data_IF_518239073720
#
_entry.id   IF_518239073720
#
_cell.length_a   1.000
_cell.length_b   1.000
_cell.length_c   1.000
_cell.angle_alpha   90.00
_cell.angle_beta   90.00
_cell.angle_gamma   90.00
#
_symmetry.space_group_name_H-M   'P 1'
#
loop_
_entity.id
_entity.type
_entity.pdbx_description
1 polymer ?
#
# COMPACT_ATOMS: atom_id res chain seq x y z
N UNK A 1 -38.71 17.04 19.32
CA UNK A 1 -38.86 16.32 20.20
C UNK A 1 -38.21 14.81 19.58
N UNK A 2 -36.92 14.68 19.81
CA UNK A 2 -36.14 13.61 20.24
C UNK A 2 -35.10 13.91 21.14
N UNK A 3 -35.35 12.53 22.02
CA UNK A 3 -34.86 11.77 23.31
C UNK A 3 -33.34 12.43 23.43
N UNK A 4 -32.58 13.02 24.53
CA UNK A 4 -31.41 13.17 24.62
C UNK A 4 -30.70 11.40 25.64
N UNK A 5 -30.03 11.11 25.16
CA UNK A 5 -29.37 9.18 25.23
C UNK A 5 -28.43 10.12 26.35
N UNK A 6 -28.88 9.89 27.67
CA UNK A 6 -28.08 10.10 29.57
C UNK A 6 -27.12 8.76 29.11
N UNK A 7 -25.91 9.00 29.01
CA UNK A 7 -24.68 8.01 29.37
C UNK A 7 -24.37 7.78 30.99
N UNK A 8 -25.05 7.49 31.62
CA UNK A 8 -25.11 7.21 33.16
C UNK A 8 -23.63 6.36 33.39
N UNK A 9 -22.89 7.23 34.33
CA UNK A 9 -21.88 6.71 35.00
C UNK A 9 -22.19 5.84 36.04
N UNK A 10 -21.84 4.40 35.68
CA UNK A 10 -22.00 3.43 37.16
C UNK A 10 -20.55 3.23 37.57
N UNK A 11 -20.38 3.80 38.99
CA UNK A 11 -19.41 3.90 39.61
C UNK A 11 -19.92 2.58 40.35
N UNK A 12 -19.46 1.52 40.52
CA UNK A 12 -19.65 0.52 41.26
C UNK A 12 -18.53 0.27 42.27
N UNK A 13 -18.38 0.52 43.52
CA UNK A 13 -17.85 0.57 44.29
C UNK A 13 -17.73 -1.25 45.49
N UNK A 14 -16.30 -1.54 44.59
CA UNK A 14 -15.96 -3.15 44.94
C UNK A 14 -14.50 -3.08 46.26
N UNK A 15 -15.46 -2.86 47.43
CA UNK A 15 -14.41 -3.35 48.61
C UNK A 15 -13.97 -4.56 48.68
N UNK A 16 -12.30 -4.92 48.72
CA UNK A 16 -11.37 -6.13 48.61
C UNK A 16 -11.67 -6.73 50.21
N UNK A 17 -12.05 -7.35 50.20
CA UNK A 17 -11.57 -8.47 51.02
C UNK A 17 -10.14 -9.30 50.43
N UNK A 18 -9.50 -8.81 51.50
CA UNK A 18 -7.83 -9.43 50.94
C UNK A 18 -8.13 -11.14 50.96
N UNK A 19 -7.65 -11.99 49.79
CA UNK A 19 -7.25 -12.45 50.06
C UNK A 19 -5.89 -12.73 49.55
N UNK A 20 -5.00 -12.96 50.18
CA UNK A 20 -3.27 -12.84 49.94
C UNK A 20 -3.65 -14.24 48.74
N UNK A 21 -3.79 -13.66 47.27
CA UNK A 21 -3.32 -14.89 46.17
C UNK A 21 -1.75 -14.92 46.32
N UNK A 22 -1.11 -16.20 46.81
CA UNK A 22 -0.37 -16.65 46.21
C UNK A 22 0.28 -15.96 45.28
N UNK A 23 1.46 -15.73 44.40
CA UNK A 23 1.99 -14.97 43.21
C UNK A 23 2.85 -16.08 43.05
N UNK A 24 1.84 -17.52 42.30
CA UNK A 24 2.77 -18.47 41.50
C UNK A 24 3.96 -17.54 40.75
N UNK A 25 5.16 -18.19 41.07
CA UNK A 25 6.60 -17.69 39.77
C UNK A 25 5.82 -18.00 38.95
N UNK A 26 6.21 -16.87 38.21
CA UNK A 26 6.10 -16.71 36.85
C UNK A 26 5.86 -18.43 35.76
N UNK A 27 5.15 -19.13 35.88
CA UNK A 27 5.32 -20.45 35.13
C UNK A 27 6.15 -20.25 33.38
N UNK A 28 7.42 -20.98 33.62
CA UNK A 28 7.70 -20.84 32.25
C UNK A 28 7.17 -21.36 31.29
N UNK A 29 6.92 -20.50 30.17
CA UNK A 29 6.57 -20.73 28.78
C UNK A 29 6.87 -21.77 28.09
N UNK A 30 6.18 -22.70 27.42
CA UNK A 30 6.56 -23.73 26.82
C UNK A 30 7.40 -23.53 26.02
N UNK A 31 8.47 -22.73 25.66
CA UNK A 31 9.40 -22.46 24.49
C UNK A 31 10.63 -22.10 25.68
N UNK A 32 10.67 -21.53 27.23
CA UNK A 32 11.24 -20.52 27.73
C UNK A 32 12.89 -21.59 27.86
N UNK A 33 12.95 -22.77 27.27
CA UNK A 33 13.95 -23.58 27.66
C UNK A 33 14.72 -23.76 26.14
N UNK A 34 14.20 -23.30 25.19
CA UNK A 34 14.52 -23.47 24.43
C UNK A 34 14.77 -22.20 23.47
N UNK A 35 14.47 -20.97 24.01
CA UNK A 35 14.72 -19.66 23.47
C UNK A 35 16.24 -19.35 24.19
N UNK A 36 16.82 -20.13 25.06
CA UNK A 36 17.88 -20.06 25.82
C UNK A 36 19.52 -20.67 25.39
N UNK A 37 18.70 -22.14 24.34
CA UNK A 37 19.55 -22.62 23.90
C UNK A 37 20.57 -21.75 22.71
N UNK A 38 22.26 -22.52 22.57
CA UNK A 38 23.02 -21.88 21.43
C UNK A 38 22.66 -22.76 20.54
N UNK A 39 22.00 -23.99 20.25
CA UNK A 39 21.83 -24.91 19.32
C UNK A 39 20.36 -25.58 19.49
N UNK A 40 20.02 -25.95 19.02
CA UNK A 40 18.73 -26.60 18.58
C UNK A 40 18.95 -27.84 18.18
N UNK A 41 18.57 -29.05 18.77
CA UNK A 41 18.43 -30.61 18.06
C UNK A 41 17.55 -30.78 17.64
N UNK A 42 17.19 -32.01 16.77
CA UNK A 42 16.57 -32.31 15.77
C UNK A 42 15.13 -32.60 17.18
N UNK A 43 15.01 -33.19 17.55
CA UNK A 43 13.73 -33.31 18.77
C UNK A 43 13.45 -32.21 19.57
N UNK A 44 14.11 -30.80 20.03
CA UNK A 44 13.54 -29.32 19.82
C UNK A 44 12.93 -28.97 19.13
N UNK A 45 13.74 -28.60 17.63
CA UNK A 45 13.28 -28.35 16.44
C UNK A 45 12.04 -28.98 16.02
N UNK A 46 11.94 -30.28 16.36
CA UNK A 46 10.15 -31.10 16.21
C UNK A 46 9.14 -30.62 17.44
N UNK A 47 9.84 -30.15 18.37
CA UNK A 47 8.76 -29.65 19.87
C UNK A 47 8.10 -28.41 19.18
N UNK A 48 8.97 -27.41 18.36
CA UNK A 48 9.26 -26.04 18.44
C UNK A 48 7.97 -26.28 16.90
N UNK A 49 8.89 -27.08 15.84
CA UNK A 49 7.41 -27.44 14.83
C UNK A 49 6.39 -27.60 14.92
N UNK A 50 5.81 -28.85 15.98
CA UNK A 50 4.62 -29.13 16.56
C UNK A 50 3.87 -27.98 17.67
N UNK A 51 4.45 -27.59 18.38
CA UNK A 51 3.86 -26.15 18.70
C UNK A 51 3.50 -25.20 17.51
N UNK A 52 4.35 -24.90 16.56
CA UNK A 52 3.89 -23.69 16.02
C UNK A 52 2.44 -24.53 14.82
N UNK A 53 2.91 -25.35 14.74
CA UNK A 53 1.70 -26.23 13.98
C UNK A 53 0.49 -25.91 14.72
N UNK A 54 -0.11 -26.24 16.08
CA UNK A 54 -0.93 -25.88 16.53
C UNK A 54 -1.41 -24.54 16.58
N UNK A 55 -0.80 -23.48 16.31
CA UNK A 55 -0.95 -22.55 16.39
C UNK A 55 -1.34 -21.75 15.06
N UNK A 56 -0.27 -21.65 14.31
CA UNK A 56 -1.28 -21.44 12.73
C UNK A 56 -1.94 -22.00 12.67
N UNK A 57 -2.51 -23.15 12.81
CA UNK A 57 -3.75 -24.26 12.85
C UNK A 57 -5.04 -23.25 13.60
N UNK A 58 -4.90 -22.81 14.94
CA UNK A 58 -5.16 -22.44 15.29
C UNK A 58 -5.73 -21.05 14.94
N UNK A 59 -4.82 -19.98 14.20
CA UNK A 59 -5.19 -18.72 13.55
C UNK A 59 -5.62 -19.07 11.98
N UNK A 60 -6.10 -20.32 11.45
CA UNK A 60 -6.64 -20.36 10.23
C UNK A 60 -8.13 -21.27 10.77
N UNK A 61 -8.32 -22.27 11.56
CA UNK A 61 -9.26 -22.61 11.79
C UNK A 61 -10.29 -21.93 12.59
N UNK A 62 -9.63 -21.24 13.66
CA UNK A 62 -10.63 -20.44 14.77
C UNK A 62 -10.47 -19.10 14.90
N UNK A 63 -9.79 -18.41 13.36
CA UNK A 63 -9.65 -16.84 13.53
C UNK A 63 -9.16 -16.33 14.83
N UNK A 64 -8.24 -17.02 15.40
CA UNK A 64 -7.84 -17.02 16.98
C UNK A 64 -6.97 -15.62 17.49
N UNK A 65 -7.51 -14.38 17.75
CA UNK A 65 -5.60 -13.57 16.99
C UNK A 65 -4.89 -13.34 18.48
N UNK A 66 -5.60 -14.38 19.38
CA UNK A 66 -4.24 -14.22 20.29
C UNK A 66 -3.17 -15.76 20.12
N UNK A 67 -3.52 -16.92 19.04
CA UNK A 67 -2.50 -17.44 18.52
C UNK A 67 -1.79 -16.90 17.92
N UNK A 68 -2.12 -15.64 16.88
CA UNK A 68 -1.13 -14.55 16.28
C UNK A 68 -0.44 -14.00 17.04
N UNK A 69 -1.09 -13.69 18.52
CA UNK A 69 -0.37 -12.13 18.93
C UNK A 69 1.05 -13.20 19.84
N UNK A 70 0.91 -15.01 20.18
CA UNK A 70 1.80 -16.16 20.75
C UNK A 70 2.93 -16.14 19.78
N UNK A 71 2.48 -16.59 18.77
CA UNK A 71 3.50 -16.47 17.90
C UNK A 71 4.61 -15.20 17.26
N UNK A 72 3.87 -14.15 18.04
CA UNK A 72 4.49 -12.99 17.78
C UNK A 72 5.60 -13.13 18.87
N UNK A 73 4.97 -13.13 20.31
CA UNK A 73 5.75 -13.12 21.41
C UNK A 73 6.60 -13.84 21.47
N UNK A 74 6.81 -15.29 21.09
CA UNK A 74 7.76 -16.04 20.76
C UNK A 74 8.54 -16.14 20.45
N UNK A 75 8.56 -15.38 19.18
CA UNK A 75 9.85 -15.43 18.26
C UNK A 75 10.99 -14.73 19.19
N UNK A 76 11.17 -14.23 20.02
CA UNK A 76 12.69 -13.74 20.59
C UNK A 76 13.32 -14.83 21.22
N UNK A 77 14.69 -15.23 21.08
CA UNK A 77 15.38 -15.88 21.95
C UNK A 77 16.64 -15.77 21.06
N UNK A 78 18.00 -16.79 21.29
CA UNK A 78 18.82 -16.58 20.36
C UNK A 78 18.75 -16.50 19.26
N UNK A 79 20.07 -16.51 18.14
CA UNK A 79 20.14 -16.29 16.92
C UNK A 79 19.91 -17.88 16.42
N UNK A 80 20.54 -18.71 17.00
CA UNK A 80 19.71 -20.03 16.58
C UNK A 80 18.36 -20.21 16.49
N UNK A 81 17.97 -20.38 17.75
CA UNK A 81 16.41 -20.48 17.72
C UNK A 81 15.57 -19.52 16.71
N UNK A 82 16.03 -18.47 16.60
CA UNK A 82 15.40 -17.20 16.01
C UNK A 82 15.10 -17.98 14.28
N UNK A 83 16.47 -18.27 14.45
CA UNK A 83 16.64 -19.44 12.43
C UNK A 83 15.89 -20.20 12.43
N UNK A 84 15.51 -21.06 13.49
CA UNK A 84 14.82 -22.20 13.83
C UNK A 84 13.28 -22.09 13.54
N UNK A 85 12.91 -21.10 14.03
CA UNK A 85 11.27 -20.34 14.35
C UNK A 85 11.02 -19.96 13.16
N UNK A 86 11.98 -19.01 12.33
CA UNK A 86 11.58 -18.38 10.98
C UNK A 86 11.81 -19.67 9.92
N UNK A 87 12.33 -20.42 9.85
CA UNK A 87 12.76 -21.61 8.62
C UNK A 87 11.55 -22.48 8.98
N UNK A 88 10.69 -22.53 9.83
CA UNK A 88 9.65 -24.01 10.10
C UNK A 88 8.46 -23.16 10.07
N UNK A 89 8.31 -21.64 10.44
CA UNK A 89 7.19 -21.13 10.25
C UNK A 89 6.90 -21.35 8.70
N UNK A 90 7.85 -20.27 7.80
CA UNK A 90 7.67 -20.35 6.58
C UNK A 90 7.21 -22.19 5.92
N UNK A 91 7.86 -22.62 6.37
CA UNK A 91 7.95 -24.11 6.12
C UNK A 91 5.97 -24.24 5.89
N UNK A 92 5.82 -24.42 7.55
CA UNK A 92 4.42 -24.93 8.04
C UNK A 92 3.61 -23.32 6.95
N UNK A 93 3.66 -22.08 6.62
CA UNK A 93 2.65 -21.20 6.37
C UNK A 93 2.80 -21.29 4.93
N UNK A 94 3.75 -21.55 4.39
CA UNK A 94 3.51 -20.95 2.59
C UNK A 94 2.46 -22.57 1.61
N UNK A 95 1.82 -23.84 2.66
CA UNK A 95 0.99 -24.38 1.76
C UNK A 95 -0.40 -24.09 2.07
N UNK A 96 -0.43 -23.66 3.63
CA UNK A 96 -1.62 -22.83 3.87
C UNK A 96 -2.60 -21.68 3.35
N UNK A 97 -1.53 -20.43 3.12
CA UNK A 97 -1.73 -18.97 2.49
C UNK A 97 -2.92 -19.07 1.19
N UNK A 98 -2.36 -19.98 0.74
CA UNK A 98 -3.36 -20.17 -0.58
C UNK A 98 -4.72 -20.48 -0.39
N UNK A 99 -5.01 -21.41 0.73
CA UNK A 99 -6.10 -22.39 0.99
C UNK A 99 -6.90 -21.59 2.28
N UNK A 100 -6.39 -20.85 3.01
CA UNK A 100 -6.81 -20.07 4.18
C UNK A 100 -7.61 -19.00 3.33
N UNK A 101 -8.85 -18.73 4.52
CA UNK A 101 -9.49 -17.49 4.47
C UNK A 101 -8.80 -16.45 4.00
N UNK A 102 -9.55 -15.25 3.46
CA UNK A 102 -8.62 -14.03 3.79
C UNK A 102 -8.29 -12.91 4.44
N UNK A 103 -8.88 -13.33 6.13
CA UNK A 103 -8.33 -12.76 7.33
C UNK A 103 -7.14 -13.21 7.54
N UNK A 104 -7.30 -15.30 7.97
CA UNK A 104 -5.98 -15.45 8.58
C UNK A 104 -5.07 -15.27 7.88
N UNK A 105 -5.13 -15.91 6.24
CA UNK A 105 -3.50 -15.70 5.60
C UNK A 105 -2.97 -14.32 5.48
N UNK A 106 -4.00 -12.90 5.15
CA UNK A 106 -3.50 -11.97 5.32
C UNK A 106 -2.54 -12.05 7.13
N UNK A 107 -3.35 -12.53 8.34
CA UNK A 107 -2.49 -12.18 9.19
C UNK A 107 -1.84 -13.15 9.17
N UNK A 108 -1.20 -14.20 8.43
CA UNK A 108 -0.11 -15.08 8.87
C UNK A 108 1.17 -14.20 7.81
N UNK A 109 0.89 -14.11 6.46
CA UNK A 109 1.76 -13.17 5.56
C UNK A 109 2.19 -11.79 6.71
N UNK A 110 1.22 -11.49 7.23
CA UNK A 110 1.74 -10.31 8.62
C UNK A 110 2.29 -10.55 9.29
N UNK A 111 2.20 -11.73 9.83
CA UNK A 111 3.34 -12.45 10.75
C UNK A 111 4.56 -12.12 10.41
N UNK A 112 4.98 -13.37 9.11
CA UNK A 112 5.91 -13.70 8.82
C UNK A 112 6.57 -12.54 8.80
N UNK A 113 6.07 -11.02 7.86
CA UNK A 113 6.66 -9.82 7.89
C UNK A 113 7.20 -9.32 9.22
N UNK A 114 6.82 -9.56 10.30
CA UNK A 114 7.07 -9.27 11.51
C UNK A 114 8.32 -9.60 12.01
N UNK A 115 8.56 -10.76 11.54
CA UNK A 115 10.20 -11.25 11.97
C UNK A 115 11.38 -10.92 11.39
N UNK A 116 10.64 -9.53 10.07
CA UNK A 116 11.34 -9.18 9.45
C UNK A 116 13.03 -10.34 8.79
N UNK A 117 12.86 -11.75 8.78
CA UNK A 117 13.66 -12.40 8.22
C UNK A 117 13.97 -12.48 6.74
N UNK A 118 14.94 -12.81 5.89
CA UNK A 118 15.19 -12.85 4.56
C UNK A 118 14.82 -14.00 4.41
N UNK A 119 14.48 -15.11 4.58
CA UNK A 119 13.77 -16.47 4.96
C UNK A 119 12.50 -16.47 3.97
N UNK A 120 11.34 -15.56 4.82
CA UNK A 120 10.68 -15.01 4.54
C UNK A 120 10.21 -14.51 2.89
N UNK A 121 10.99 -13.99 2.73
CA UNK A 121 11.27 -13.01 0.94
C UNK A 121 10.39 -14.20 0.11
N UNK A 122 10.55 -15.11 -0.49
CA UNK A 122 9.78 -15.47 -1.31
C UNK A 122 8.29 -16.00 -1.08
N UNK A 123 8.33 -16.44 -0.42
CA UNK A 123 6.53 -16.50 0.31
C UNK A 123 6.49 -14.93 0.17
N UNK A 124 6.85 -14.17 0.51
CA UNK A 124 6.25 -12.81 0.64
C UNK A 124 5.89 -12.75 -1.16
N UNK A 125 6.78 -12.68 -1.81
CA UNK A 125 6.98 -12.15 -3.09
C UNK A 125 5.75 -13.35 -4.22
N UNK A 126 5.93 -14.40 -3.52
CA UNK A 126 4.24 -15.47 -3.98
C UNK A 126 2.93 -14.73 -3.27
N UNK A 127 2.97 -13.88 -1.78
CA UNK A 127 1.63 -13.60 -1.50
C UNK A 127 1.05 -12.20 -1.97
N UNK A 128 2.42 -11.48 -2.94
CA UNK A 128 1.82 -10.46 -3.63
C UNK A 128 1.27 -10.84 -4.92
N UNK A 129 1.04 -12.25 -5.61
CA UNK A 129 0.41 -13.31 -6.68
C UNK A 129 -0.63 -13.24 -6.36
N UNK A 130 -0.95 -13.18 -4.71
CA UNK A 130 -2.34 -13.63 -4.65
C UNK A 130 -3.89 -12.94 -4.91
N UNK A 131 -5.01 -13.70 -4.82
CA UNK A 131 -6.39 -13.09 -6.00
C UNK A 131 -6.47 -11.73 -4.61
N UNK A 132 -6.45 -11.97 -3.57
CA UNK A 132 -7.19 -11.60 -2.55
C UNK A 132 -6.32 -10.27 -2.11
N UNK A 133 -7.27 -9.01 -2.18
CA UNK A 133 -6.40 -7.81 -1.96
C UNK A 133 -5.23 -7.32 -0.18
N UNK A 134 -5.90 -8.00 0.60
CA UNK A 134 -5.59 -7.72 2.10
C UNK A 134 -4.19 -8.72 1.95
N UNK A 135 -4.14 -10.37 1.56
CA UNK A 135 -2.83 -10.97 0.94
C UNK A 135 -1.60 -10.05 0.37
N UNK A 136 -2.08 -9.26 -0.64
CA UNK A 136 -0.85 -8.78 -1.08
C UNK A 136 -0.82 -7.19 -0.52
N UNK A 137 -1.44 -6.75 0.68
CA UNK A 137 -1.53 -5.20 1.40
C UNK A 137 -0.42 -6.14 2.38
N UNK A 138 -0.36 -6.86 2.77
CA UNK A 138 0.60 -7.75 4.07
C UNK A 138 1.52 -7.94 3.48
N UNK A 139 1.98 -8.49 2.38
CA UNK A 139 2.99 -8.84 1.64
C UNK A 139 3.87 -7.55 1.17
N UNK A 140 3.08 -6.65 0.43
CA UNK A 140 3.61 -5.14 0.65
C UNK A 140 4.81 -4.65 1.80
N UNK A 141 3.76 -4.43 3.13
CA UNK A 141 4.19 -4.50 4.19
C UNK A 141 5.20 -4.88 4.58
N UNK A 142 5.26 -6.13 4.54
CA UNK A 142 6.63 -7.20 5.00
C UNK A 142 7.75 -6.74 4.15
N UNK A 143 7.64 -6.85 2.73
CA UNK A 143 8.77 -6.18 1.89
C UNK A 143 8.66 -5.06 2.11
N UNK A 144 7.80 -4.35 2.57
CA UNK A 144 8.80 -2.52 3.13
C UNK A 144 9.82 -2.59 4.11
N UNK A 145 9.30 -3.69 5.55
CA UNK A 145 9.93 -4.33 6.32
C UNK A 145 11.19 -4.78 6.24
N UNK A 146 11.26 -5.50 4.95
CA UNK A 146 12.75 -6.05 4.46
C UNK A 146 13.42 -5.01 3.83
N UNK A 147 13.10 -3.95 3.17
CA UNK A 147 13.83 -2.90 2.36
C UNK A 147 15.30 -3.61 2.48
N UNK A 148 15.82 -2.48 3.57
CA UNK A 148 17.77 -2.55 3.89
C UNK A 148 17.88 -3.92 3.64
N UNK A 149 17.65 -5.00 4.19
CA UNK A 149 17.97 -6.33 3.66
C UNK A 149 18.12 -6.72 2.34
N UNK A 150 17.26 -6.55 1.66
CA UNK A 150 16.76 -6.56 0.04
C UNK A 150 17.74 -5.91 -0.10
N UNK A 151 18.13 -4.66 -0.43
CA UNK A 151 19.40 -3.31 -0.67
C UNK A 151 20.55 -4.21 -0.11
N UNK A 152 20.50 -4.68 0.74
CA UNK A 152 21.93 -5.25 1.33
C UNK A 152 22.28 -6.43 0.50
N UNK A 153 21.10 -7.36 0.76
CA UNK A 153 21.65 -8.90 -0.38
C UNK A 153 21.67 -8.23 -1.83
N UNK A 154 21.76 -7.65 -2.21
CA UNK A 154 22.43 -7.48 -3.92
C UNK A 154 21.48 -7.23 -5.03
N UNK A 155 21.92 -6.93 -6.04
CA UNK A 155 20.91 -6.77 -6.86
C UNK A 155 19.86 -7.69 -7.27
N UNK A 156 20.55 -9.15 -7.08
CA UNK A 156 19.27 -10.29 -7.60
C UNK A 156 17.64 -10.03 -6.42
N UNK A 157 17.80 -9.96 -5.22
CA UNK A 157 16.89 -9.86 -4.40
C UNK A 157 16.37 -8.50 -4.78
N UNK A 158 16.61 -7.22 -4.58
CA UNK A 158 16.31 -6.14 -5.33
C UNK A 158 15.56 -6.16 -6.43
N UNK A 159 15.88 -6.22 -7.38
CA UNK A 159 15.07 -7.19 -8.57
C UNK A 159 13.81 -7.24 -8.49
N UNK A 160 13.93 -8.42 -7.94
CA UNK A 160 12.90 -9.50 -7.62
C UNK A 160 11.47 -8.59 -6.85
N UNK A 161 12.07 -8.12 -5.76
CA UNK A 161 11.32 -7.25 -5.23
C UNK A 161 10.54 -6.33 -6.02
N UNK A 162 11.47 -5.76 -7.14
CA UNK A 162 10.91 -4.47 -7.24
C UNK A 162 9.86 -5.03 -8.76
N UNK A 163 10.56 -5.93 -9.37
CA UNK A 163 9.61 -6.60 -10.32
C UNK A 163 8.70 -7.23 -9.71
N UNK A 164 8.32 -7.91 -8.60
CA UNK A 164 6.96 -8.66 -8.19
C UNK A 164 6.15 -7.52 -8.06
N UNK A 165 6.77 -6.45 -6.90
CA UNK A 165 5.76 -5.32 -6.66
C UNK A 165 4.93 -4.48 -7.95
N UNK A 166 6.51 -4.08 -8.92
CA UNK A 166 5.48 -3.55 -10.06
C UNK A 166 4.11 -4.65 -11.01
N UNK A 167 4.54 -5.86 -10.65
CA UNK A 167 3.17 -6.65 -11.43
C UNK A 167 2.14 -6.81 -10.80
N UNK A 168 2.30 -6.95 -9.68
CA UNK A 168 1.31 -6.87 -8.92
C UNK A 168 0.55 -5.28 -8.98
N UNK A 169 1.31 -4.17 -8.68
CA UNK A 169 0.72 -2.73 -8.99
C UNK A 169 -0.33 -2.46 -9.70
N UNK A 170 0.41 -2.74 -11.26
CA UNK A 170 -0.34 -2.29 -12.58
C UNK A 170 -1.44 -3.31 -12.62
N UNK A 171 -1.89 -4.47 -11.70
CA UNK A 171 -3.36 -5.33 -12.05
C UNK A 171 -4.28 -5.00 -10.58
N UNK A 172 -3.88 -4.42 -9.61
CA UNK A 172 -4.00 -4.05 -8.48
C UNK A 172 -5.58 -3.04 -8.24
N UNK A 173 -6.59 -3.71 -8.28
CA UNK A 173 -8.10 -2.92 -7.87
C UNK A 173 -8.16 -2.57 -6.45
N UNK A 174 -7.79 -2.85 -5.10
CA UNK A 174 -7.65 -2.03 -4.01
C UNK A 174 -7.04 -0.87 -3.71
N UNK A 175 -7.23 0.37 -3.82
CA UNK A 175 -6.91 1.64 -3.38
C UNK A 175 -5.94 1.41 -2.24
N UNK A 176 -5.87 0.86 -0.95
CA UNK A 176 -5.39 0.84 0.36
C UNK A 176 -3.47 -0.42 -0.23
N UNK A 177 -4.18 -1.18 -0.85
CA UNK A 177 -3.09 -2.28 -1.03
C UNK A 177 -2.20 -1.59 -1.91
N UNK A 178 -2.47 -0.93 -2.92
CA UNK A 178 -1.42 -0.23 -4.58
C UNK A 178 -0.91 0.78 -3.66
N UNK A 179 -1.17 1.57 -2.49
CA UNK A 179 -0.63 2.64 -1.97
C UNK A 179 0.56 2.00 -0.69
N UNK A 180 0.01 0.64 -0.52
CA UNK A 180 1.39 0.28 0.68
C UNK A 180 2.57 -0.59 -0.89
N UNK A 181 1.88 -0.72 -1.72
CA UNK A 181 3.02 -1.48 -3.03
C UNK A 181 3.84 -0.49 -3.28
N UNK A 182 3.07 1.04 -3.22
CA UNK A 182 4.39 1.98 -3.67
C UNK A 182 4.90 2.83 -2.82
N UNK A 183 4.76 2.43 -1.45
CA UNK A 183 5.98 2.35 -0.31
C UNK A 183 6.49 1.50 -0.29
N UNK A 184 5.86 0.21 0.22
CA UNK A 184 7.34 -0.82 -0.66
C UNK A 184 8.27 -0.53 -1.61
N UNK A 185 8.08 0.20 -3.15
CA UNK A 185 9.18 0.36 -3.95
C UNK A 185 9.68 1.83 -2.99
N UNK A 186 9.36 2.57 -2.62
CA UNK A 186 10.05 3.51 -2.08
C UNK A 186 11.71 3.16 -1.06
N UNK A 187 12.29 3.29 -2.08
CA UNK A 187 14.00 3.05 -1.89
C UNK A 187 14.78 3.90 -1.66
N UNK A 188 14.34 5.40 -1.65
CA UNK A 188 15.10 6.32 -1.98
C UNK A 188 15.85 6.98 -1.05
N UNK A 189 15.93 6.21 0.15
CA UNK A 189 16.56 6.35 1.45
C UNK A 189 18.08 5.32 1.51
N UNK A 190 18.15 4.26 0.58
CA UNK A 190 18.76 3.00 0.50
C UNK A 190 19.93 3.08 -0.85
N UNK A 191 20.94 2.64 -0.89
CA UNK A 191 21.99 2.61 -1.99
C UNK A 191 21.30 1.16 -2.75
N UNK A 192 20.41 1.59 -3.21
CA UNK A 192 19.54 0.38 -4.79
C UNK A 192 19.80 1.16 -6.16
N UNK A 193 19.45 0.21 -6.76
CA UNK A 193 19.78 0.50 -8.54
C UNK A 193 17.86 1.40 -8.70
N UNK A 194 18.46 2.34 -8.61
CA UNK A 194 17.37 3.74 -9.19
C UNK A 194 16.82 3.35 -10.47
N UNK A 195 17.65 3.06 -11.22
CA UNK A 195 17.11 3.12 -12.54
C UNK A 195 16.43 2.01 -12.70
N UNK A 196 16.19 0.53 -12.18
CA UNK A 196 15.31 0.02 -12.17
C UNK A 196 14.11 0.20 -11.46
N UNK A 197 14.45 0.77 -10.49
CA UNK A 197 13.36 1.30 -10.06
C UNK A 197 12.63 2.48 -10.57
N UNK A 198 12.80 3.12 -10.86
CA UNK A 198 12.43 4.22 -11.68
C UNK A 198 11.58 3.53 -13.11
N UNK A 199 12.29 2.95 -13.79
CA UNK A 199 11.05 1.88 -14.49
C UNK A 199 9.89 1.50 -14.07
N UNK A 200 10.32 0.65 -12.76
CA UNK A 200 9.53 -0.21 -12.60
C UNK A 200 7.98 1.08 -11.82
N UNK A 201 8.45 2.23 -11.79
CA UNK A 201 7.39 3.22 -11.40
C UNK A 201 6.85 3.73 -12.48
N UNK A 202 7.51 3.76 -13.67
CA UNK A 202 6.65 4.25 -14.74
C UNK A 202 6.11 3.14 -14.91
N UNK A 203 6.46 1.95 -15.49
CA UNK A 203 5.51 1.29 -15.99
C UNK A 203 3.84 0.50 -14.96
N UNK A 204 4.07 0.57 -14.07
CA UNK A 204 2.81 0.93 -12.63
C UNK A 204 2.03 2.05 -13.40
N UNK A 205 2.22 3.19 -13.56
CA UNK A 205 1.47 4.89 -13.66
C UNK A 205 1.68 4.48 -15.31
N UNK A 206 1.85 3.85 -16.27
CA UNK A 206 1.95 3.95 -17.72
C UNK A 206 0.57 2.99 -17.57
N UNK A 207 0.63 1.59 -17.16
CA UNK A 207 -0.17 0.70 -17.22
C UNK A 207 -1.56 1.50 -16.24
N UNK A 208 -1.44 1.52 -15.71
CA UNK A 208 -2.36 2.33 -14.50
C UNK A 208 -3.42 3.59 -15.33
N UNK A 209 -2.83 4.68 -15.75
CA UNK A 209 -3.06 5.83 -16.51
C UNK A 209 -3.98 5.19 -17.39
N UNK A 210 -3.81 3.92 -18.18
CA UNK A 210 -4.49 3.51 -18.82
C UNK A 210 -5.90 3.38 -18.54
N UNK A 211 -6.15 2.84 -17.39
CA UNK A 211 -7.76 2.08 -17.18
C UNK A 211 -8.00 3.20 -16.59
N UNK A 212 -7.61 4.88 -16.59
CA UNK A 212 -8.10 5.97 -16.38
C UNK A 212 -9.30 6.62 -17.27
N UNK A 213 -9.23 5.92 -18.32
CA UNK A 213 -10.38 6.16 -19.63
C UNK A 213 -11.66 5.86 -19.40
N UNK A 214 -12.11 4.97 -18.43
CA UNK A 214 -13.79 4.54 -18.24
C UNK A 214 -14.09 4.79 -16.53
N UNK A 215 -15.52 4.56 -16.83
CA UNK A 215 -16.32 5.21 -15.72
C UNK A 215 -16.40 4.52 -14.18
N UNK A 216 -15.26 3.50 -14.40
CA UNK A 216 -14.29 2.41 -12.93
C UNK A 216 -13.27 2.28 -13.42
N UNK A 217 -12.59 2.86 -12.81
CA UNK A 217 -11.20 3.25 -12.33
C UNK A 217 -10.82 2.12 -10.96
N UNK A 218 -10.49 1.13 -10.87
CA UNK A 218 -10.18 0.16 -9.95
C UNK A 218 -9.07 0.98 -8.97
N UNK A 219 -9.23 1.05 -8.06
CA UNK A 219 -8.55 1.90 -6.80
C UNK A 219 -8.31 3.44 -6.96
N UNK A 220 -9.12 3.99 -7.54
CA UNK A 220 -9.29 5.48 -7.87
C UNK A 220 -8.20 6.12 -7.02
N UNK A 221 -7.72 6.94 -7.10
CA UNK A 221 -6.65 8.24 -6.60
C UNK A 221 -5.44 7.62 -5.58
N UNK A 222 -5.07 6.09 -6.10
CA UNK A 222 -4.17 5.28 -5.12
C UNK A 222 -2.74 5.44 -5.79
N UNK A 223 -2.80 6.08 -7.12
CA UNK A 223 -1.59 6.17 -7.61
C UNK A 223 -0.85 7.72 -6.95
N UNK A 224 -1.38 8.35 -6.14
CA UNK A 224 -0.73 9.45 -5.76
C UNK A 224 1.04 9.24 -5.07
N UNK A 225 0.54 8.18 -4.48
CA UNK A 225 2.15 8.20 -3.61
C UNK A 225 3.08 7.65 -5.27
N UNK A 226 2.64 6.72 -5.74
CA UNK A 226 3.15 6.23 -7.14
C UNK A 226 3.78 7.90 -7.90
N UNK A 227 3.08 8.97 -8.24
CA UNK A 227 3.51 10.44 -8.51
C UNK A 227 4.36 11.06 -7.79
N UNK A 228 4.63 10.81 -6.90
CA UNK A 228 5.52 11.26 -5.84
C UNK A 228 6.98 10.44 -5.95
N UNK A 229 6.67 9.40 -6.00
CA UNK A 229 7.72 8.55 -6.06
C UNK A 229 8.73 8.75 -7.55
N UNK A 230 8.01 9.00 -8.66
CA UNK A 230 7.73 9.30 -10.05
C UNK A 230 8.98 10.53 -9.89
N UNK A 231 8.16 11.78 -8.90
CA UNK A 231 8.99 13.34 -9.15
C UNK A 231 10.02 12.95 -8.98
N UNK A 232 10.35 12.61 -7.50
CA UNK A 232 11.29 11.80 -6.56
C UNK A 232 12.95 11.47 -7.74
N UNK A 233 12.12 10.18 -8.76
CA UNK A 233 13.34 9.60 -9.67
C UNK A 233 13.17 10.02 -11.05
N UNK A 234 12.28 11.41 -11.20
CA UNK A 234 12.45 12.07 -12.57
C UNK A 234 13.74 12.38 -12.91
N UNK A 235 14.65 12.76 -12.30
CA UNK A 235 15.88 13.35 -12.81
C UNK A 235 16.99 12.32 -13.41
N UNK A 236 16.59 11.08 -13.25
CA UNK A 236 17.57 10.08 -13.87
C UNK A 236 16.60 8.83 -14.81
N UNK A 237 15.24 9.70 -15.37
CA UNK A 237 14.69 8.71 -16.54
C UNK A 237 15.94 9.76 -17.59
N UNK A 238 15.74 8.78 -18.95
CA UNK A 238 16.11 9.05 -19.72
C UNK A 238 14.98 9.86 -20.75
N UNK A 239 14.99 10.78 -21.72
CA UNK A 239 13.98 11.87 -22.46
C UNK A 239 12.70 10.57 -23.03
N UNK A 240 12.92 9.56 -23.39
CA UNK A 240 12.26 8.97 -23.78
C UNK A 240 11.21 8.46 -22.74
N UNK A 241 11.61 8.06 -21.29
CA UNK A 241 11.17 7.65 -20.26
C UNK A 241 10.30 9.18 -19.33
N UNK A 242 10.94 10.17 -19.31
CA UNK A 242 9.82 11.02 -19.47
C UNK A 242 9.05 11.60 -19.97
N UNK A 243 9.50 11.34 -21.64
CA UNK A 243 8.06 11.64 -22.23
C UNK A 243 6.53 10.38 -21.92
N UNK A 244 7.31 9.44 -21.20
CA UNK A 244 5.83 8.13 -21.32
C UNK A 244 5.21 8.66 -19.67
N UNK A 245 6.54 9.08 -18.75
CA UNK A 245 5.99 9.66 -16.86
C UNK A 245 4.94 10.52 -17.85
N UNK A 246 5.38 11.56 -18.22
CA UNK A 246 4.50 13.09 -19.15
C UNK A 246 3.03 12.24 -19.06
N UNK A 247 2.76 11.50 -20.59
CA UNK A 247 1.77 11.00 -20.68
C UNK A 247 1.03 10.61 -19.81
N UNK A 248 1.67 9.84 -18.96
CA UNK A 248 0.89 8.73 -18.01
C UNK A 248 0.30 10.20 -16.69
N UNK A 249 1.41 11.12 -16.43
CA UNK A 249 0.43 11.98 -15.15
C UNK A 249 -0.32 12.53 -15.98
N UNK A 250 -0.30 13.25 -17.46
CA UNK A 250 -1.36 13.99 -17.92
C UNK A 250 -2.47 13.61 -18.27
N UNK A 251 -2.43 11.81 -18.43
CA UNK A 251 -3.89 11.27 -18.29
C UNK A 251 -4.68 11.04 -17.19
N UNK A 252 -3.99 10.96 -16.09
CA UNK A 252 -4.17 11.06 -14.66
C UNK A 252 -4.78 12.33 -13.92
N UNK A 253 -4.07 13.28 -14.74
CA UNK A 253 -4.91 14.59 -14.46
C UNK A 253 -6.76 14.73 -15.07
N UNK A 254 -6.38 14.53 -16.16
CA UNK A 254 -7.18 14.44 -17.47
C UNK A 254 -8.76 14.21 -16.25
N UNK A 255 -8.62 12.52 -16.51
CA UNK A 255 -9.19 11.74 -15.75
C UNK A 255 -9.53 12.30 -14.09
N UNK A 256 -9.15 12.80 -13.55
CA UNK A 256 -8.82 13.61 -12.45
C UNK A 256 -9.88 14.66 -12.64
N UNK A 257 -9.96 15.59 -13.41
CA UNK A 257 -10.63 16.63 -13.65
C UNK A 257 -12.13 16.10 -14.09
N UNK A 258 -12.25 15.24 -15.08
CA UNK A 258 -13.84 14.81 -16.00
C UNK A 258 -14.11 14.14 -14.99
N UNK A 259 -13.95 13.17 -13.86
CA UNK A 259 -14.64 13.06 -12.76
C UNK A 259 -15.07 13.63 -11.59
N UNK A 260 -14.16 14.42 -11.27
CA UNK A 260 -14.78 15.61 -10.66
C UNK A 260 -15.89 16.70 -10.75
N UNK A 261 -15.96 16.46 -12.29
CA UNK A 261 -16.75 17.24 -12.60
C UNK A 261 -18.06 15.90 -13.17
N UNK A 262 -17.82 15.09 -13.16
CA UNK A 262 -19.15 14.27 -13.94
C UNK A 262 -19.42 13.76 -12.39
N UNK A 263 -18.97 13.37 -11.18
CA UNK A 263 -19.71 13.20 -10.07
C UNK A 263 -20.12 14.65 -9.07
N UNK A 264 -19.96 15.78 -9.80
CA UNK A 264 -19.97 16.90 -8.90
C UNK A 264 -19.71 16.93 -7.49
N UNK A 265 -18.26 16.42 -7.63
CA UNK A 265 -17.75 16.69 -6.18
C UNK A 265 -17.24 18.04 -5.55
N UNK A 266 -17.65 19.14 -6.52
CA UNK A 266 -17.70 20.14 -6.14
C UNK A 266 -18.60 20.47 -5.18
N UNK A 267 -19.92 20.00 -5.17
CA UNK A 267 -20.78 20.33 -4.47
C UNK A 267 -21.03 18.85 -3.22
N UNK A 268 -20.37 18.63 -2.99
CA UNK A 268 -19.87 18.19 -1.57
C UNK A 268 -18.74 18.92 -1.00
N UNK A 269 -19.95 19.02 0.50
CA UNK A 269 -19.24 19.57 1.56
C UNK A 269 -18.21 18.53 2.84
N UNK A 270 -17.95 19.49 3.31
CA UNK A 270 -16.72 18.55 4.62
C UNK A 270 -17.09 18.58 5.71
N UNK A 271 -19.04 18.35 6.04
CA UNK A 271 -19.83 18.40 6.78
C UNK A 271 -21.09 17.63 5.93
N UNK A 272 -20.67 16.79 4.70
CA UNK A 272 -21.67 15.96 3.45
C UNK A 272 -22.14 14.63 4.61
N UNK A 273 -23.22 14.26 4.76
CA UNK A 273 -23.56 13.13 5.39
C UNK A 273 -22.90 11.79 4.86
N UNK A 274 -22.70 11.71 3.52
CA UNK A 274 -21.66 10.44 2.92
C UNK A 274 -20.43 10.64 2.96
N UNK A 275 -19.62 9.72 3.65
CA UNK A 275 -18.59 9.91 4.00
C UNK A 275 -17.80 9.57 2.39
N UNK A 276 -18.03 8.54 2.38
CA UNK A 276 -17.56 7.84 0.82
C UNK A 276 -17.29 8.89 -0.04
N UNK A 277 -18.34 9.53 -0.26
CA UNK A 277 -18.29 11.28 -1.04
C UNK A 277 -17.33 12.77 -0.88
N UNK A 278 -17.46 12.02 0.90
CA UNK A 278 -16.03 13.11 0.87
C UNK A 278 -14.85 12.83 0.77
N UNK A 279 -14.78 11.20 1.00
CA UNK A 279 -13.15 10.52 0.45
C UNK A 279 -12.69 10.74 -0.83
N UNK A 280 -13.95 10.66 -1.71
CA UNK A 280 -14.16 10.23 -3.16
C UNK A 280 -13.39 12.09 -3.87
N UNK A 281 -14.32 12.99 -3.17
CA UNK A 281 -13.70 14.47 -3.44
C UNK A 281 -12.27 14.11 -3.02
N UNK A 282 -11.86 14.17 -1.95
CA UNK A 282 -10.45 14.61 -1.16
C UNK A 282 -9.74 13.36 -2.07
N UNK A 283 -9.85 12.41 -2.34
CA UNK A 283 -8.91 11.71 -2.91
C UNK A 283 -8.51 12.08 -4.25
N UNK A 284 -9.97 12.47 -5.19
CA UNK A 284 -9.69 13.13 -6.44
C UNK A 284 -8.76 14.39 -6.33
N UNK A 285 -9.28 15.02 -5.49
CA UNK A 285 -8.03 16.92 -5.51
C UNK A 285 -6.90 16.28 -5.22
N UNK A 286 -6.63 15.31 -4.36
CA UNK A 286 -5.14 15.52 -4.05
C UNK A 286 -4.34 14.58 -5.03
N UNK A 287 -4.88 14.00 -5.75
CA UNK A 287 -4.84 13.14 -7.32
C UNK A 287 -4.36 13.88 -8.46
N UNK A 288 -5.14 14.89 -8.77
CA UNK A 288 -5.46 16.17 -9.26
C UNK A 288 -3.56 17.06 -9.23
N UNK A 289 -3.74 17.79 -7.88
CA UNK A 289 -2.66 18.65 -7.48
C UNK A 289 -1.48 17.73 -7.47
N UNK A 290 -1.16 16.11 -7.13
CA UNK A 290 -0.22 15.37 -7.27
C UNK A 290 0.43 15.11 -8.85
N UNK A 291 -0.55 15.10 -10.06
CA UNK A 291 -0.50 14.97 -11.05
C UNK A 291 0.24 16.03 -11.97
N UNK A 292 -0.56 17.54 -11.33
CA UNK A 292 -0.08 18.36 -11.89
C UNK A 292 1.16 19.32 -11.66
N UNK A 293 1.29 18.87 -10.40
CA UNK A 293 2.69 19.11 -10.13
C UNK A 293 3.76 18.46 -10.39
N UNK A 294 3.66 17.26 -10.53
CA UNK A 294 4.49 16.28 -11.53
C UNK A 294 5.06 16.91 -13.26
N UNK A 295 3.44 17.01 -13.49
CA UNK A 295 3.92 17.85 -14.95
C UNK A 295 4.50 19.00 -15.15
N UNK A 296 4.50 19.73 -13.99
CA UNK A 296 5.13 21.39 -14.10
C UNK A 296 6.38 21.20 -13.90
N UNK A 297 6.77 19.80 -12.94
CA UNK A 297 8.44 19.46 -12.50
C UNK A 297 8.86 19.21 -14.06
N UNK A 298 8.27 18.10 -14.67
CA UNK A 298 8.59 17.38 -15.65
C UNK A 298 9.13 18.09 -17.13
N UNK A 299 8.12 19.38 -17.10
CA UNK A 299 7.99 20.50 -17.90
C UNK A 299 8.96 21.60 -18.15
N UNK A 300 9.60 21.80 -16.68
CA UNK A 300 10.31 23.02 -16.42
C UNK A 300 9.05 23.97 -16.41
N UNK A 301 7.60 23.97 -16.11
CA UNK A 301 7.40 25.47 -16.49
C UNK A 301 7.59 26.00 -14.35
N UNK A 302 7.86 26.59 -14.35
CA UNK A 302 8.56 27.55 -13.04
C UNK A 302 7.47 28.87 -13.09
N UNK A 303 7.65 29.19 -14.02
CA UNK A 303 6.85 30.63 -13.95
C UNK A 303 5.44 30.26 -13.88
N UNK A 304 4.55 30.92 -12.56
CA UNK A 304 3.20 30.89 -12.35
C UNK A 304 2.17 31.29 -12.78
N UNK A 305 2.90 32.38 -13.53
CA UNK A 305 1.44 33.02 -15.52
C UNK A 305 1.38 32.10 -16.16
N UNK A 306 2.82 31.05 -16.58
CA UNK A 306 2.72 30.41 -17.64
C UNK A 306 2.26 28.86 -17.65
N UNK A 307 2.09 28.63 -16.29
CA UNK A 307 1.23 27.43 -16.07
C UNK A 307 -0.44 27.40 -16.07
N UNK A 308 -0.79 26.40 -17.06
CA UNK A 308 -1.97 26.17 -16.30
C UNK A 308 -2.36 25.57 -14.92
N UNK A 309 -3.03 25.98 -14.26
CA UNK A 309 -3.56 25.47 -12.96
C UNK A 309 -4.80 25.41 -12.37
N UNK A 310 -5.30 23.76 -12.53
CA UNK A 310 -6.41 22.98 -12.46
C UNK A 310 -6.30 22.83 -10.95
N UNK A 311 -5.15 22.88 -9.94
CA UNK A 311 -5.44 23.03 -8.49
C UNK A 311 -5.75 24.33 -7.92
N UNK A 312 -5.12 25.15 -8.72
CA UNK A 312 -6.03 26.63 -8.59
C UNK A 312 -7.62 26.55 -8.29
N UNK A 313 -7.55 26.14 -9.38
CA UNK A 313 -9.17 26.22 -9.73
C UNK A 313 -9.93 25.66 -8.84
N UNK A 314 -9.30 24.05 -8.60
CA UNK A 314 -10.25 23.29 -7.53
C UNK A 314 -10.18 23.64 -6.20
N UNK A 315 -8.92 24.49 -5.62
CA UNK A 315 -8.96 24.64 -4.19
C UNK A 315 -9.67 26.59 -3.94
N UNK A 316 -9.79 27.16 -4.90
CA UNK A 316 -10.26 28.62 -4.73
C UNK A 316 -11.58 28.90 -5.17
N UNK A 317 -11.66 27.77 -6.43
CA UNK A 317 -13.31 28.28 -7.28
C UNK A 317 -13.95 27.20 -7.29
N UNK A 318 -13.54 25.60 -6.91
CA UNK A 318 -14.45 24.79 -6.73
C UNK A 318 -14.97 24.84 -8.08
N UNK A 319 -14.56 25.37 -9.38
CA UNK A 319 -15.47 25.51 -10.76
C UNK A 319 -15.07 24.18 -11.63
N UNK A 320 -15.85 23.48 -11.99
CA UNK A 320 -15.34 22.43 -12.86
C UNK A 320 -15.00 22.60 -14.55
N UNK A 321 -15.65 23.74 -14.78
CA UNK A 321 -15.49 24.33 -16.22
C UNK A 321 -14.44 25.23 -16.61
N UNK A 322 -13.75 25.79 -15.25
CA UNK A 322 -12.59 26.45 -15.30
C UNK A 322 -11.60 25.62 -15.07
N UNK A 323 -11.72 23.93 -14.81
CA UNK A 323 -10.95 23.07 -14.46
C UNK A 323 -10.65 22.45 -15.45
N UNK A 324 -11.45 22.59 -16.37
CA UNK A 324 -11.49 22.02 -17.48
C UNK A 324 -11.02 22.52 -18.62
N UNK A 325 -11.21 23.86 -18.54
CA UNK A 325 -10.17 24.93 -19.29
C UNK A 325 -8.93 24.86 -19.60
N UNK A 326 -8.24 24.90 -17.53
CA UNK A 326 -6.96 24.36 -17.31
C UNK A 326 -6.55 23.53 -17.88
N UNK A 327 -7.12 22.46 -17.96
CA UNK A 327 -7.04 20.93 -18.46
C UNK A 327 -6.40 21.20 -20.16
N UNK A 328 -7.42 21.61 -20.50
CA UNK A 328 -7.72 22.03 -22.04
C UNK A 328 -5.99 22.69 -22.68
N UNK A 329 -5.41 23.89 -21.61
CA UNK A 329 -4.11 24.32 -21.69
C UNK A 329 -2.92 23.47 -20.88
N UNK A 330 -2.85 22.94 -20.40
CA UNK A 330 -2.40 21.61 -20.25
C UNK A 330 -2.28 20.93 -22.09
N UNK A 331 -3.49 20.51 -22.30
CA UNK A 331 -3.04 19.30 -23.29
C UNK A 331 -2.84 20.27 -24.77
N UNK A 332 -2.83 21.46 -25.09
CA UNK A 332 -2.00 22.55 -25.92
C UNK A 332 -0.72 22.59 -26.02
N UNK A 333 -0.21 22.77 -24.59
CA UNK A 333 0.93 22.61 -24.03
C UNK A 333 1.88 21.29 -24.78
N UNK A 334 1.29 19.88 -24.68
CA UNK A 334 1.22 18.40 -23.99
C UNK A 334 1.27 18.48 -25.90
N UNK A 335 0.47 18.88 -26.78
CA UNK A 335 0.46 18.71 -28.41
C UNK A 335 1.60 18.89 -29.07
N UNK A 336 2.45 19.90 -28.66
CA UNK A 336 3.95 20.72 -29.15
C UNK A 336 4.96 19.10 -29.23
N UNK A 337 4.33 18.29 -27.76
CA UNK A 337 5.20 17.52 -27.68
C UNK A 337 4.97 15.69 -27.82
N UNK A 338 3.76 15.83 -27.95
CA UNK A 338 3.31 14.29 -27.58
C UNK A 338 2.02 14.47 -28.98
N UNK A 339 2.30 13.06 -29.66
CA UNK A 339 0.96 12.33 -30.49
C UNK A 339 -0.32 12.25 -30.08
N UNK A 340 -0.74 12.20 -28.70
CA UNK A 340 -1.42 11.77 -27.92
C UNK A 340 -2.60 13.30 -27.84
N UNK A 341 -3.59 13.32 -27.79
CA UNK A 341 -4.64 14.49 -27.29
C UNK A 341 -5.08 14.01 -26.24
N UNK A 342 -5.08 14.96 -25.38
CA UNK A 342 -5.35 14.76 -23.76
C UNK A 342 -6.52 16.07 -23.85
N UNK A 343 -6.69 16.61 -24.69
CA UNK A 343 -8.38 17.40 -24.46
C UNK A 343 -10.07 16.88 -23.88
N UNK A 344 -10.53 17.75 -22.98
CA UNK A 344 -11.74 17.33 -22.09
C UNK A 344 -12.55 17.85 -22.98
N UNK A 345 -12.98 16.95 -24.34
CA UNK A 345 -14.50 17.26 -25.05
C UNK A 345 -15.61 16.71 -23.73
N UNK A 346 -16.40 18.11 -24.13
CA UNK A 346 -17.98 17.61 -23.67
C UNK A 346 -18.52 16.78 -25.01
N UNK A 347 -19.14 15.42 -24.28
CA UNK A 347 -19.67 14.57 -25.00
C UNK A 347 -20.99 15.08 -25.18
N UNK A 348 -21.67 16.22 -25.30
CA UNK A 348 -22.74 16.87 -26.38
C UNK A 348 -22.50 17.29 -27.59
N UNK A 349 -21.30 17.37 -27.83
CA UNK A 349 -20.58 17.93 -29.09
C UNK A 349 -20.39 17.22 -30.12
N UNK A 350 -20.77 15.74 -29.55
CA UNK A 350 -20.48 14.75 -30.57
C UNK A 350 -21.86 14.01 -30.83
N UNK A 351 -22.76 14.54 -30.58
CA UNK A 351 -24.46 14.17 -31.57
C UNK A 351 -24.03 15.09 -33.14
N UNK A 352 -24.45 14.47 -34.40
CA UNK A 352 -24.28 14.86 -35.63
C UNK A 352 -25.76 15.80 -35.25
#
# INVERSE_FOLDING_TARGET
MRNPITIGLIAAAIATCGVAIAQDAPQAGPLDELKTKPALTDEERAALKEWLTQRISAVVNNNAPQAAAELRANYDGTDSFKEAYVAIAVELVKPVVPRADVAPAAQLVALLGSYRDMKTFDLLLDALKDKRPAVRSASAVALRGLQSKIAAAGGGEFARSVAALRDAAKVETSAPALRLMYRALDYATLPADVNTLAAAVLDILEARSKKYRGDQTPAWAADRPGLRLAGKLAGRLNETDKDRLIAAAARILRAGVLRYAAEKLDEVEDDSASADRIELRNATEYLIVEAENLLASLLGVSNKSDRPNVAQKLTSERDPIAMKTEMNRWADMLQTRMAEDFHTFEADDAAP
#
